data_IF_736635204830
#
_entry.id   IF_736635204830
#
_cell.length_a   1.000
_cell.length_b   1.000
_cell.length_c   1.000
_cell.angle_alpha   90.00
_cell.angle_beta   90.00
_cell.angle_gamma   90.00
#
_symmetry.space_group_name_H-M   'P 1'
#
loop_
_entity.id
_entity.type
_entity.pdbx_description
1 polymer ?
#
# COMPACT_ATOMS: atom_id res chain seq x y z
N UNK A 1 -2.33 -8.45 -8.91
CA UNK A 1 -2.27 -8.03 -8.00
C UNK A 1 -3.72 -7.97 -7.10
N UNK A 2 -4.12 -7.74 -6.32
CA UNK A 2 -5.53 -7.73 -5.60
C UNK A 2 -6.51 -6.68 -6.52
N UNK A 3 -6.02 -6.13 -7.08
CA UNK A 3 -7.07 -5.06 -7.57
C UNK A 3 -7.46 -6.10 -9.42
N UNK A 4 -6.60 -6.75 -9.88
CA UNK A 4 -6.51 -7.58 -10.89
C UNK A 4 -7.33 -8.67 -10.70
N UNK A 5 -7.33 -9.11 -9.30
CA UNK A 5 -8.29 -10.23 -8.96
C UNK A 5 -9.54 -9.66 -8.72
N UNK A 6 -9.82 -8.23 -8.01
CA UNK A 6 -11.32 -7.66 -7.85
C UNK A 6 -11.99 -7.53 -9.44
N UNK A 7 -11.02 -7.26 -10.25
CA UNK A 7 -11.50 -7.47 -11.57
C UNK A 7 -12.18 -8.21 -12.14
N UNK A 8 -11.65 -9.68 -11.84
CA UNK A 8 -11.87 -10.76 -12.53
C UNK A 8 -13.24 -11.68 -12.09
N UNK A 9 -13.08 -11.05 -10.46
CA UNK A 9 -14.00 -11.40 -9.75
C UNK A 9 -15.26 -10.53 -9.76
N UNK A 10 -15.35 -9.63 -10.75
CA UNK A 10 -16.33 -8.63 -10.56
C UNK A 10 -17.24 -7.88 -9.45
N UNK A 11 -15.81 -7.49 -8.59
CA UNK A 11 -15.73 -6.56 -7.55
C UNK A 11 -15.81 -4.84 -8.03
N UNK A 12 -15.10 -4.77 -8.73
CA UNK A 12 -15.21 -3.41 -9.03
C UNK A 12 -16.22 -2.99 -9.98
N UNK A 13 -16.68 -1.71 -9.65
CA UNK A 13 -18.00 -1.43 -10.32
C UNK A 13 -17.74 -0.62 -11.33
N UNK A 14 -16.55 -0.06 -11.81
CA UNK A 14 -15.40 0.35 -13.02
C UNK A 14 -15.57 -0.44 -14.33
N UNK A 15 -14.94 -2.04 -13.23
CA UNK A 15 -14.70 -2.87 -14.92
C UNK A 15 -15.92 -3.67 -14.39
N UNK A 16 -16.96 -3.57 -14.54
CA UNK A 16 -18.54 -4.64 -14.93
C UNK A 16 -18.30 -5.78 -15.90
N UNK A 17 -18.82 -7.12 -15.79
CA UNK A 17 -18.49 -7.80 -16.87
C UNK A 17 -18.61 -8.32 -18.14
N UNK A 18 -19.84 -6.70 -18.29
CA UNK A 18 -19.82 -6.36 -20.26
C UNK A 18 -18.52 -5.86 -20.61
N UNK A 19 -17.23 -5.51 -19.79
CA UNK A 19 -16.19 -4.73 -20.76
C UNK A 19 -15.10 -6.69 -20.72
N UNK A 20 -15.43 -7.77 -20.61
CA UNK A 20 -14.73 -8.66 -20.94
C UNK A 20 -14.83 -8.91 -22.57
N UNK A 21 -13.71 -9.12 -23.16
CA UNK A 21 -12.40 -9.33 -22.52
C UNK A 21 -11.44 -8.31 -22.30
N UNK A 22 -11.00 -8.30 -21.41
CA UNK A 22 -9.48 -7.21 -20.81
C UNK A 22 -8.61 -7.72 -20.64
N UNK A 23 -7.72 -6.57 -21.27
CA UNK A 23 -6.03 -7.09 -20.82
C UNK A 23 -5.78 -6.43 -19.40
N UNK A 24 -5.61 -7.41 -18.50
CA UNK A 24 -5.34 -6.93 -16.84
C UNK A 24 -3.69 -5.92 -16.98
N UNK A 25 -3.84 -5.36 -15.48
CA UNK A 25 -2.39 -4.87 -15.60
C UNK A 25 -3.01 -3.75 -15.35
N UNK A 26 -1.93 -2.71 -13.99
CA UNK A 26 -2.51 -1.22 -14.12
C UNK A 26 -1.22 -0.51 -13.54
N UNK A 27 -0.14 -0.81 -13.76
CA UNK A 27 1.00 -0.79 -13.26
C UNK A 27 2.31 -1.42 -14.44
N UNK A 28 3.22 -0.79 -15.05
CA UNK A 28 4.54 -0.89 -15.83
C UNK A 28 5.50 -0.53 -15.83
N UNK A 29 6.91 -0.71 -16.30
CA UNK A 29 8.26 -0.08 -16.91
C UNK A 29 8.09 -0.73 -18.31
N UNK A 30 8.36 0.26 -18.97
CA UNK A 30 8.75 -0.31 -20.44
C UNK A 30 9.91 1.48 -20.82
N UNK A 31 9.76 1.20 -22.55
CA UNK A 31 10.77 2.00 -23.39
C UNK A 31 9.60 2.68 -23.76
N UNK A 32 9.80 3.74 -24.36
CA UNK A 32 8.39 4.37 -25.83
C UNK A 32 9.12 3.95 -27.06
N UNK A 33 8.50 3.43 -28.09
CA UNK A 33 8.94 3.58 -29.41
C UNK A 33 8.43 4.46 -30.07
N UNK A 34 7.48 5.31 -29.82
CA UNK A 34 6.62 6.67 -30.80
C UNK A 34 6.05 7.38 -30.03
N UNK A 35 6.33 8.31 -29.86
CA UNK A 35 5.40 9.46 -29.47
C UNK A 35 4.39 10.33 -30.72
N UNK A 36 3.46 10.50 -30.10
CA UNK A 36 2.20 11.30 -30.51
C UNK A 36 2.84 12.49 -31.09
N UNK A 37 2.19 12.99 -32.33
CA UNK A 37 2.93 14.81 -32.77
C UNK A 37 2.78 15.95 -31.91
N UNK A 38 2.27 15.79 -30.31
CA UNK A 38 2.12 17.04 -29.87
C UNK A 38 2.55 16.73 -28.52
N UNK A 39 3.12 15.60 -28.48
CA UNK A 39 4.41 14.93 -27.13
C UNK A 39 5.85 15.75 -27.13
N UNK A 40 5.72 16.63 -26.08
CA UNK A 40 7.22 17.42 -26.37
C UNK A 40 7.62 17.08 -24.79
N UNK A 41 7.38 16.25 -23.70
CA UNK A 41 8.03 15.74 -22.35
C UNK A 41 8.85 14.77 -22.72
N UNK A 42 8.20 13.83 -24.03
CA UNK A 42 8.91 12.49 -24.09
C UNK A 42 9.50 12.20 -25.42
N UNK A 43 10.26 11.03 -25.74
CA UNK A 43 10.93 11.08 -26.91
C UNK A 43 11.15 9.35 -27.22
N UNK A 44 11.34 8.36 -28.43
CA UNK A 44 11.58 7.23 -28.24
C UNK A 44 13.14 7.23 -28.08
N UNK A 45 12.98 5.89 -26.98
CA UNK A 45 14.17 5.87 -25.99
C UNK A 45 13.75 5.59 -24.92
N UNK A 46 12.88 6.83 -24.75
CA UNK A 46 13.21 7.23 -23.05
C UNK A 46 12.64 5.66 -22.08
N UNK A 47 13.06 5.13 -21.09
CA UNK A 47 12.94 4.67 -20.05
C UNK A 47 11.70 5.19 -19.00
N UNK A 48 10.40 4.71 -18.99
CA UNK A 48 9.26 5.09 -18.62
C UNK A 48 8.73 3.98 -17.36
N UNK A 49 8.24 4.33 -16.39
CA UNK A 49 7.28 3.62 -15.50
C UNK A 49 5.76 4.46 -15.48
N UNK A 50 4.62 3.66 -15.02
CA UNK A 50 3.85 4.27 -14.06
C UNK A 50 3.12 3.16 -13.59
N UNK A 51 2.32 3.72 -12.22
CA UNK A 51 1.50 2.98 -11.21
C UNK A 51 0.39 3.65 -11.44
N UNK A 52 -0.87 2.78 -11.24
CA UNK A 52 -2.25 3.28 -11.36
C UNK A 52 -2.76 3.69 -12.56
N UNK A 53 -1.98 3.36 -13.75
CA UNK A 53 -2.22 4.10 -14.69
C UNK A 53 -3.80 2.82 -15.69
N UNK A 54 -4.46 3.27 -16.79
CA UNK A 54 -5.54 2.66 -17.25
C UNK A 54 -5.46 1.06 -17.43
N UNK A 55 -6.09 0.17 -17.26
CA UNK A 55 -5.62 -1.20 -18.01
C UNK A 55 -5.20 -1.51 -18.35
N UNK A 56 -4.29 -3.03 -18.55
CA UNK A 56 -3.76 -3.12 -20.39
C UNK A 56 -2.40 -3.24 -20.23
N UNK A 57 -1.75 -3.64 -18.73
CA UNK A 57 -0.40 -3.44 -18.56
C UNK A 57 0.15 -5.28 -19.22
N UNK A 58 -0.52 -6.19 -18.96
CA UNK A 58 -0.22 -7.54 -19.32
C UNK A 58 -0.16 -7.33 -21.26
N UNK A 59 0.16 -6.87 -21.73
CA UNK A 59 0.66 -6.35 -23.01
C UNK A 59 2.22 -5.99 -23.49
N UNK A 60 2.81 -6.61 -24.84
CA UNK A 60 3.75 -6.46 -24.86
C UNK A 60 4.15 -4.99 -25.53
N UNK A 61 3.32 -4.56 -25.76
CA UNK A 61 2.76 -3.33 -26.48
C UNK A 61 1.66 -2.08 -26.07
N UNK A 62 1.79 -1.35 -25.94
CA UNK A 62 0.09 -0.43 -25.56
C UNK A 62 0.57 0.71 -25.75
N UNK A 63 -0.47 1.41 -26.22
CA UNK A 63 -0.71 3.16 -26.02
C UNK A 63 -1.21 4.07 -24.37
N UNK A 64 -0.25 4.78 -24.41
CA UNK A 64 -0.23 5.33 -23.40
C UNK A 64 -0.76 7.07 -23.03
N UNK A 65 -1.42 8.13 -21.93
CA UNK A 65 -1.48 9.22 -21.98
C UNK A 65 -0.07 9.35 -21.29
N UNK A 66 0.84 10.65 -21.79
CA UNK A 66 1.93 11.02 -21.32
C UNK A 66 1.77 11.57 -19.37
N UNK A 67 0.38 12.06 -19.52
CA UNK A 67 0.18 12.10 -18.01
C UNK A 67 0.31 11.39 -16.70
N UNK A 68 0.62 10.08 -17.08
CA UNK A 68 0.13 9.27 -16.29
C UNK A 68 2.41 8.31 -16.35
N UNK A 69 3.28 8.95 -17.17
CA UNK A 69 4.16 8.63 -17.25
C UNK A 69 5.28 9.42 -16.63
N UNK A 70 6.03 8.25 -15.63
CA UNK A 70 6.90 8.87 -15.22
C UNK A 70 8.43 8.72 -15.78
N UNK A 71 9.42 9.44 -16.12
CA UNK A 71 10.91 8.62 -16.37
C UNK A 71 11.48 8.43 -15.52
N UNK A 72 11.85 6.82 -15.80
CA UNK A 72 12.94 6.38 -14.62
C UNK A 72 14.35 6.63 -15.23
N UNK A 73 14.53 7.22 -13.62
CA UNK A 73 16.29 7.02 -13.70
C UNK A 73 16.88 6.00 -13.90
N UNK A 74 18.27 6.82 -14.68
CA UNK A 74 19.27 5.37 -15.48
C UNK A 74 20.19 4.63 -14.21
N UNK A 75 19.99 4.97 -13.05
CA UNK A 75 20.59 3.92 -11.77
C UNK A 75 19.36 2.95 -11.49
N UNK A 76 18.45 3.27 -11.69
CA UNK A 76 17.51 2.25 -11.15
C UNK A 76 17.35 0.95 -12.56
N UNK A 77 17.09 0.04 -11.84
CA UNK A 77 17.00 -1.44 -12.18
C UNK A 77 15.16 -1.49 -12.79
N UNK A 78 14.67 -1.64 -14.26
CA UNK A 78 13.24 -2.67 -14.61
C UNK A 78 12.29 -2.44 -13.49
N UNK A 79 12.98 -3.92 -13.15
CA UNK A 79 12.18 -4.91 -12.19
C UNK A 79 12.84 -4.55 -10.64
N UNK A 80 13.43 -3.49 -10.34
CA UNK A 80 12.95 -2.93 -8.80
C UNK A 80 11.74 -1.45 -9.40
N UNK A 81 12.10 -0.76 -10.44
CA UNK A 81 11.07 0.39 -10.71
C UNK A 81 9.33 -0.64 -10.92
N UNK A 82 9.07 -1.76 -11.71
CA UNK A 82 7.90 -2.58 -11.66
C UNK A 82 7.73 -2.86 -10.56
N UNK A 83 8.64 -3.52 -9.89
CA UNK A 83 7.96 -3.93 -8.04
C UNK A 83 7.96 -2.78 -7.33
N UNK A 84 8.06 -1.41 -6.88
CA UNK A 84 7.82 -0.66 -5.95
C UNK A 84 6.86 0.70 -6.62
N UNK A 85 6.99 0.97 -8.38
CA UNK A 85 6.22 1.98 -8.36
C UNK A 85 5.02 2.58 -7.56
N UNK A 86 3.79 1.72 -7.87
CA UNK A 86 2.60 1.97 -7.08
C UNK A 86 2.66 2.00 -5.63
N UNK A 87 3.50 0.67 -5.11
CA UNK A 87 3.54 0.64 -3.25
C UNK A 87 4.31 1.60 -3.32
N UNK A 88 5.38 2.16 -3.85
CA UNK A 88 5.96 3.41 -3.28
C UNK A 88 5.49 4.43 -3.41
N UNK A 89 4.79 4.75 -4.25
CA UNK A 89 3.50 5.96 -4.36
C UNK A 89 2.37 6.04 -3.09
N UNK A 90 2.30 4.52 -2.96
CA UNK A 90 1.23 4.23 -1.51
C UNK A 90 1.80 4.65 -0.50
N UNK A 91 2.78 4.33 -0.41
CA UNK A 91 3.61 4.61 1.17
C UNK A 91 4.11 6.14 1.22
N UNK A 92 4.23 6.60 -0.10
CA UNK A 92 5.08 8.22 -0.16
C UNK A 92 3.94 9.12 0.94
N UNK A 93 2.15 8.93 -0.16
CA UNK A 93 1.45 9.58 0.63
C UNK A 93 1.00 9.26 2.00
N UNK A 94 1.24 7.99 2.33
CA UNK A 94 0.76 7.36 3.74
C UNK A 94 1.54 8.02 4.56
N UNK A 95 2.76 8.29 4.50
CA UNK A 95 4.10 8.91 5.91
C UNK A 95 3.90 10.16 5.58
N UNK A 96 3.36 11.15 4.39
CA UNK A 96 3.82 12.47 4.24
C UNK A 96 2.31 13.34 3.93
N UNK A 97 1.88 12.98 3.05
CA UNK A 97 -0.03 13.18 2.75
C UNK A 97 -0.47 13.34 3.96
N UNK A 98 -1.26 12.06 4.30
CA UNK A 98 -2.14 11.66 5.11
C UNK A 98 -1.44 11.44 6.62
N UNK A 99 -0.65 11.19 7.01
CA UNK A 99 -0.05 11.86 8.43
C UNK A 99 1.58 11.51 7.98
N UNK A 100 2.15 13.04 8.52
CA UNK A 100 3.48 13.40 8.43
C UNK A 100 4.44 12.69 9.54
N UNK A 101 4.25 11.35 9.14
CA UNK A 101 5.35 10.45 10.21
C UNK A 101 6.50 10.97 10.69
N UNK A 102 6.66 10.67 11.96
CA UNK A 102 7.78 11.63 12.52
C UNK A 102 8.74 10.87 13.87
N UNK A 103 9.79 10.99 13.74
CA UNK A 103 10.80 10.14 14.60
C UNK A 103 10.13 10.04 15.80
N UNK A 104 10.12 8.39 16.59
CA UNK A 104 10.05 8.39 18.21
C UNK A 104 8.28 8.15 17.86
N UNK A 105 7.35 8.18 17.16
CA UNK A 105 6.25 7.60 16.89
C UNK A 105 6.01 6.46 16.98
N UNK A 106 5.11 5.70 17.28
CA UNK A 106 4.90 4.32 17.48
C UNK A 106 3.60 3.94 16.74
N UNK A 107 3.22 3.02 15.45
CA UNK A 107 2.42 3.23 14.79
C UNK A 107 2.17 1.32 14.78
N UNK A 108 0.83 0.76 14.05
CA UNK A 108 0.40 0.04 13.53
C UNK A 108 0.35 -0.15 12.06
N UNK A 109 0.73 -1.27 11.84
CA UNK A 109 0.46 -1.31 10.03
C UNK A 109 0.34 -3.29 9.54
N UNK A 110 -1.00 -2.77 9.20
CA UNK A 110 -1.39 -4.61 8.90
C UNK A 110 -0.65 -5.19 7.56
N UNK A 111 -0.55 -6.04 8.02
CA UNK A 111 0.34 -6.86 6.46
C UNK A 111 1.08 -6.18 5.99
N UNK A 112 1.95 -6.10 7.59
CA UNK A 112 3.69 -5.94 7.33
C UNK A 112 4.48 -6.65 6.49
N UNK A 113 4.29 -7.84 6.01
CA UNK A 113 5.25 -8.44 5.30
C UNK A 113 4.76 -8.47 3.42
N UNK A 114 3.09 -7.55 3.68
CA UNK A 114 2.87 -6.92 2.16
C UNK A 114 3.64 -6.48 1.35
N UNK A 115 3.71 -6.25 -0.12
CA UNK A 115 4.37 -5.37 -0.87
C UNK A 115 4.51 -3.94 -0.47
N UNK A 116 3.04 -2.67 0.06
CA UNK A 116 3.25 -2.02 0.79
C UNK A 116 3.68 -2.24 1.80
N UNK A 117 4.25 -3.21 2.77
CA UNK A 117 4.37 -3.17 4.28
C UNK A 117 5.94 -3.13 4.20
N UNK A 118 6.66 -3.73 3.48
CA UNK A 118 8.11 -4.15 3.66
C UNK A 118 8.76 -3.01 3.12
N UNK A 119 7.97 -1.93 2.01
CA UNK A 119 8.94 -0.66 1.90
C UNK A 119 8.65 0.25 3.16
N UNK A 120 7.09 0.23 3.77
CA UNK A 120 6.72 0.84 4.56
C UNK A 120 7.39 0.97 5.89
N UNK A 121 7.96 -0.53 6.48
CA UNK A 121 8.73 -0.88 7.26
C UNK A 121 10.14 0.34 7.10
N UNK A 122 10.71 -0.37 6.25
CA UNK A 122 11.92 0.23 5.80
C UNK A 122 12.26 1.91 5.93
N UNK A 123 11.17 2.42 4.88
CA UNK A 123 10.88 3.81 5.48
C UNK A 123 10.53 4.87 6.38
N UNK A 124 9.46 3.78 7.64
CA UNK A 124 9.16 4.34 8.90
C UNK A 124 10.52 3.86 9.70
N UNK A 125 11.30 3.00 9.77
CA UNK A 125 12.98 3.28 10.48
C UNK A 125 13.85 4.27 9.89
N UNK A 126 13.63 4.31 8.33
CA UNK A 126 14.54 5.55 8.29
C UNK A 126 13.74 7.13 9.21
N UNK A 127 12.78 7.04 9.03
CA UNK A 127 12.39 8.42 9.66
C UNK A 127 12.42 8.12 10.94
N UNK A 128 12.75 6.88 11.95
CA UNK A 128 12.77 7.27 12.92
C UNK A 128 11.45 6.76 14.24
N UNK A 129 10.99 6.20 13.37
CA UNK A 129 9.30 5.61 13.40
C UNK A 129 9.45 4.04 14.19
N UNK A 130 9.13 3.78 15.03
CA UNK A 130 8.57 2.50 15.77
C UNK A 130 7.04 1.32 15.02
N UNK A 131 7.37 0.72 14.09
CA UNK A 131 6.88 0.02 13.82
C UNK A 131 5.91 -1.59 14.31
N UNK A 132 4.97 -1.17 15.14
CA UNK A 132 4.11 -2.98 15.33
C UNK A 132 3.15 -3.26 13.54
N UNK A 133 4.00 -4.64 13.38
CA UNK A 133 2.95 -4.75 12.34
C UNK A 133 2.05 -6.42 12.54
N UNK A 134 1.49 -6.19 11.76
CA UNK A 134 0.48 -7.64 11.86
C UNK A 134 0.78 -8.58 10.73
N UNK A 135 1.14 -9.91 11.06
CA UNK A 135 1.58 -11.06 9.67
C UNK A 135 0.84 -12.45 9.86
N UNK A 136 0.77 -13.02 9.45
CA UNK A 136 -0.13 -14.55 9.32
C UNK A 136 0.93 -15.37 9.58
N UNK A 137 1.92 -15.44 9.21
CA UNK A 137 3.37 -16.60 9.85
C UNK A 137 4.46 -16.28 10.30
N UNK A 138 5.09 -17.05 11.35
CA UNK A 138 6.48 -16.56 11.31
C UNK A 138 7.52 -16.57 10.16
N UNK A 139 7.45 -16.81 8.89
CA UNK A 139 8.46 -16.79 7.82
C UNK A 139 7.90 -14.60 7.80
N UNK A 140 6.92 -14.48 7.60
CA UNK A 140 6.31 -13.44 7.28
C UNK A 140 6.92 -12.30 8.05
N UNK A 141 6.82 -13.30 9.60
CA UNK A 141 7.07 -12.06 10.86
C UNK A 141 8.63 -11.95 10.66
N UNK A 142 9.68 -12.72 10.46
CA UNK A 142 10.85 -12.57 9.62
C UNK A 142 11.65 -11.63 8.61
N UNK A 143 10.59 -11.55 7.87
CA UNK A 143 10.58 -11.07 6.65
C UNK A 143 10.13 -9.81 6.78
N UNK A 144 9.15 -9.21 7.61
CA UNK A 144 9.04 -8.20 8.20
C UNK A 144 10.08 -7.08 8.90
N UNK A 145 10.34 -8.19 9.73
CA UNK A 145 11.60 -7.72 10.80
C UNK A 145 13.11 -7.33 10.08
N UNK A 146 13.00 -7.94 9.44
CA UNK A 146 14.47 -8.25 8.24
C UNK A 146 14.07 -6.96 7.23
N UNK A 147 13.23 -5.90 6.82
CA UNK A 147 12.84 -4.91 6.71
C UNK A 147 12.21 -3.58 7.23
N UNK A 148 12.67 -4.04 8.74
CA UNK A 148 12.45 -2.92 9.68
C UNK A 148 11.23 -2.76 10.63
N UNK A 149 10.67 -3.65 10.35
CA UNK A 149 9.38 -3.53 11.58
C UNK A 149 10.13 -4.09 12.93
N UNK A 150 9.54 -3.22 13.49
CA UNK A 150 10.07 -3.61 14.95
C UNK A 150 9.58 -4.68 16.04
N UNK A 151 8.46 -4.49 16.21
CA UNK A 151 7.80 -5.42 16.39
C UNK A 151 6.44 -6.38 15.48
N UNK A 152 6.15 -7.62 15.85
CA UNK A 152 5.42 -8.52 14.88
C UNK A 152 4.32 -9.60 15.65
N UNK A 153 3.25 -9.19 15.25
CA UNK A 153 2.08 -10.02 15.96
C UNK A 153 1.49 -10.97 14.66
N UNK A 154 1.69 -12.08 15.29
CA UNK A 154 1.48 -13.29 14.47
C UNK A 154 -0.80 -13.20 14.82
N UNK A 155 -1.33 -12.54 13.74
CA UNK A 155 -2.68 -12.61 14.45
C UNK A 155 -3.76 -13.51 14.16
N UNK A 156 -3.45 -14.69 13.79
CA UNK A 156 -3.88 -15.69 13.74
C UNK A 156 -4.01 -16.35 14.84
N UNK A 157 -2.59 -16.34 15.36
CA UNK A 157 -2.35 -16.71 17.14
C UNK A 157 -2.19 -15.53 18.31
N UNK A 158 -2.41 -14.56 18.14
CA UNK A 158 -2.72 -13.10 18.86
C UNK A 158 -3.70 -12.16 18.80
N UNK A 159 -3.92 -11.74 19.83
CA UNK A 159 -4.96 -10.77 19.77
C UNK A 159 -4.04 -9.27 19.84
N UNK A 160 -3.95 -8.44 18.11
CA UNK A 160 -2.91 -7.39 18.04
C UNK A 160 -3.82 -6.44 18.98
N UNK A 161 -4.47 -6.31 19.36
CA UNK A 161 -5.47 -5.52 19.91
C UNK A 161 -4.47 -5.31 21.68
N UNK A 162 -4.20 -6.47 22.03
CA UNK A 162 -3.77 -6.76 23.26
C UNK A 162 -2.19 -6.84 23.16
N UNK A 163 -1.79 -6.94 22.22
CA UNK A 163 -0.05 -7.00 21.98
C UNK A 163 0.51 -5.46 21.64
N UNK A 164 -0.68 -4.94 20.87
CA UNK A 164 -0.01 -3.20 21.04
C UNK A 164 -0.47 -2.68 22.36
N UNK A 165 -1.29 -2.96 23.02
CA UNK A 165 -1.65 -2.49 24.41
C UNK A 165 -0.15 -2.57 25.30
N UNK A 166 0.27 -3.68 25.04
CA UNK A 166 1.26 -3.84 25.58
C UNK A 166 2.85 -3.61 25.06
N UNK A 167 3.07 -3.59 23.78
CA UNK A 167 4.15 -2.70 23.20
C UNK A 167 4.14 -1.30 23.67
N UNK A 168 3.15 -0.82 23.65
CA UNK A 168 2.95 0.57 23.87
C UNK A 168 2.50 1.29 25.43
N UNK A 169 2.54 0.16 26.66
CA UNK A 169 2.32 0.81 28.08
C UNK A 169 1.02 1.20 28.54
N UNK A 170 -0.13 0.46 27.59
CA UNK A 170 -1.57 0.91 27.25
C UNK A 170 -1.87 2.26 26.61
N UNK A 171 -1.27 3.09 26.33
CA UNK A 171 -1.13 4.30 25.70
C UNK A 171 -1.69 3.92 24.40
N UNK A 172 -1.58 3.56 23.43
CA UNK A 172 -2.23 3.11 21.85
C UNK A 172 -0.82 3.62 21.02
N UNK A 173 -0.81 3.76 19.87
CA UNK A 173 -0.49 4.31 18.66
C UNK A 173 -1.00 5.12 18.13
N UNK A 174 -0.30 6.30 17.56
CA UNK A 174 -0.24 7.30 16.82
C UNK A 174 -0.94 6.98 15.22
N UNK A 175 -0.67 6.10 14.86
CA UNK A 175 -1.59 6.11 13.75
C UNK A 175 -1.47 4.48 13.58
N UNK A 176 -2.91 3.99 13.12
CA UNK A 176 -3.03 2.44 12.37
C UNK A 176 -2.96 2.83 10.99
N UNK A 177 -2.36 1.96 9.87
CA UNK A 177 -2.71 2.06 8.37
C UNK A 177 -3.06 0.73 8.58
N UNK A 178 -3.96 0.62 7.66
CA UNK A 178 -4.94 -0.46 7.47
C UNK A 178 -5.40 -0.78 6.29
N UNK A 179 -5.10 -1.77 5.02
CA UNK A 179 -5.14 -2.28 4.15
C UNK A 179 -5.86 -3.59 4.11
N UNK A 180 -6.75 -4.09 5.16
CA UNK A 180 -7.08 -4.79 5.33
C UNK A 180 -8.61 -4.56 5.09
N UNK A 181 -9.28 -3.76 6.04
CA UNK A 181 -10.48 -3.47 6.24
C UNK A 181 -11.48 -4.14 6.84
N UNK A 182 -12.32 -4.84 6.53
CA UNK A 182 -13.85 -5.46 7.41
C UNK A 182 -13.02 -6.36 8.70
N UNK A 183 -12.02 -7.36 8.37
CA UNK A 183 -11.51 -8.18 9.21
C UNK A 183 -10.72 -7.34 10.42
N UNK A 184 -10.36 -6.03 10.00
CA UNK A 184 -9.18 -5.20 11.36
C UNK A 184 -9.79 -4.06 11.91
N UNK A 185 -10.64 -3.66 11.05
CA UNK A 185 -10.83 -1.53 11.15
C UNK A 185 -11.68 -1.35 12.36
N UNK A 186 -12.47 -2.38 13.11
CA UNK A 186 -13.00 -2.22 14.25
C UNK A 186 -12.21 -2.24 15.95
N UNK A 187 -10.91 -3.50 15.69
CA UNK A 187 -10.48 -3.95 16.78
C UNK A 187 -9.06 -2.48 15.96
N UNK A 188 -8.78 -2.21 15.32
CA UNK A 188 -7.72 -0.94 14.89
C UNK A 188 -8.39 0.10 15.40
N UNK A 189 -9.25 0.56 15.46
CA UNK A 189 -9.60 2.09 16.55
C UNK A 189 -9.07 1.51 18.08
N UNK A 190 -9.70 0.51 18.38
CA UNK A 190 -9.02 0.00 19.63
C UNK A 190 -7.25 0.45 20.56
N UNK A 191 -6.39 0.28 19.27
CA UNK A 191 -5.33 0.38 19.09
C UNK A 191 -4.52 1.66 18.65
N UNK A 192 -4.98 2.98 18.70
CA UNK A 192 -5.29 4.08 18.60
C UNK A 192 -5.25 4.94 20.19
N UNK A 193 -4.37 5.64 20.13
CA UNK A 193 -4.12 6.63 21.47
C UNK A 193 -4.92 7.82 21.55
N UNK A 194 -5.70 8.29 22.42
CA UNK A 194 -6.20 9.84 22.06
C UNK A 194 -5.86 10.68 21.06
N UNK A 195 -6.49 10.76 20.54
CA UNK A 195 -6.22 12.23 19.23
C UNK A 195 -5.92 11.06 18.24
N UNK A 196 -5.02 9.92 18.00
CA UNK A 196 -4.28 8.95 16.78
C UNK A 196 -5.31 8.38 15.52
N UNK A 197 -5.01 8.70 14.81
CA UNK A 197 -5.38 9.06 13.41
C UNK A 197 -5.68 7.49 12.34
N UNK A 198 -6.44 6.89 12.10
CA UNK A 198 -7.14 5.38 11.38
C UNK A 198 -6.81 6.08 9.67
N UNK A 199 -6.11 5.30 9.35
CA UNK A 199 -5.82 5.38 8.18
C UNK A 199 -6.25 4.17 7.07
N UNK A 200 -7.23 3.99 7.00
CA UNK A 200 -7.54 2.87 5.79
C UNK A 200 -7.55 3.36 4.56
N UNK A 201 -6.65 2.48 3.85
CA UNK A 201 -6.60 2.29 2.54
C UNK A 201 -6.22 1.64 1.27
N UNK A 202 -7.13 0.67 1.83
CA UNK A 202 -7.52 -1.02 1.09
C UNK A 202 -8.73 -1.44 1.79
N UNK A 203 -8.86 -2.82 1.07
CA UNK A 203 -10.11 -3.71 2.25
C UNK A 203 -9.60 -4.59 1.10
N UNK A 204 -8.61 -5.62 1.52
CA UNK A 204 -8.49 -6.78 0.97
C UNK A 204 -8.93 -7.80 1.85
N UNK A 205 -9.78 -7.69 2.62
CA UNK A 205 -11.16 -8.76 3.50
C UNK A 205 -12.31 -8.21 2.85
N UNK A 206 -12.24 -7.01 2.39
CA UNK A 206 -13.62 -6.62 2.38
C UNK A 206 -13.75 -5.17 2.85
N UNK A 207 -14.74 -4.29 2.57
CA UNK A 207 -15.01 -2.68 2.77
C UNK A 207 -15.15 -2.78 4.10
N UNK A 208 -14.83 -1.85 5.41
CA UNK A 208 -14.87 -1.91 6.65
C UNK A 208 -16.49 -1.35 6.95
N UNK A 209 -16.87 -1.77 7.85
CA UNK A 209 -18.24 -2.07 8.27
C UNK A 209 -18.90 -0.37 8.49
N UNK A 210 -19.73 0.26 8.38
CA UNK A 210 -20.70 1.54 8.79
C UNK A 210 -20.07 1.81 10.08
N UNK A 211 -20.10 2.69 10.55
CA UNK A 211 -19.82 3.24 12.41
C UNK A 211 -20.54 4.62 12.44
N UNK A 212 -21.46 4.34 13.29
CA UNK A 212 -22.07 6.06 14.04
C UNK A 212 -20.15 6.80 14.42
N UNK A 213 -20.34 7.97 13.95
CA UNK A 213 -18.82 8.72 14.38
C UNK A 213 -19.02 9.30 15.94
N UNK A 214 -20.39 8.93 16.75
CA UNK A 214 -19.85 8.89 18.19
C UNK A 214 -19.26 7.58 18.63
N UNK A 215 -19.17 6.76 18.20
CA UNK A 215 -17.95 5.85 18.52
C UNK A 215 -16.27 6.18 18.30
N UNK A 216 -15.79 7.39 17.60
CA UNK A 216 -14.92 7.91 17.64
C UNK A 216 -14.57 8.94 19.02
N UNK A 217 -15.66 9.46 20.09
CA UNK A 217 -15.80 9.90 20.82
C UNK A 217 -15.62 9.42 22.36
N UNK A 218 -15.10 8.01 22.62
CA UNK A 218 -14.86 7.49 23.52
C UNK A 218 -13.86 7.05 24.02
#
# INVERSE_FOLDING_TARGET
GTTDRHIVEGIQAHHPRENYPAILGHESVGVIEEVGKNVTSFKAGDRVCYGNGPMGSYAAERIMPTGSLVKVPGALRDDHVAGMMLRGLTVWYLVRSLHRLKPGETVLFHAAAGGVGLIFCQWAKHIGAKVIGTVSSPEKAELARANGCDYTVLYREQNFVAEVKTVTDGKGVSVVYDGVGKDTFMDSLDCLRPLGMMVTYGNSSGPPPEISPLLLAQ
#
